data_IF_240905387328
#
_entry.id   IF_240905387328
#
_cell.length_a   1.000
_cell.length_b   1.000
_cell.length_c   1.000
_cell.angle_alpha   90.00
_cell.angle_beta   90.00
_cell.angle_gamma   90.00
#
_symmetry.space_group_name_H-M   'P 1'
#
loop_
_entity.id
_entity.type
_entity.pdbx_description
1 polymer ?
#
# COMPACT_ATOMS: atom_id res chain seq x y z
N UNK A 1 26.71 -14.42 58.44
CA UNK A 1 26.55 -13.90 57.28
C UNK A 1 26.70 -14.75 55.74
N UNK A 2 25.18 -14.93 54.94
CA UNK A 2 25.28 -16.06 53.68
C UNK A 2 24.16 -15.25 53.27
N UNK A 3 24.82 -14.83 51.96
CA UNK A 3 23.80 -13.82 51.22
C UNK A 3 23.58 -14.53 50.16
N UNK A 4 21.85 -14.70 50.11
CA UNK A 4 21.08 -15.90 49.28
C UNK A 4 21.12 -15.16 47.87
N UNK A 5 21.91 -15.65 46.81
CA UNK A 5 21.63 -15.50 45.46
C UNK A 5 20.30 -14.80 44.93
N UNK A 6 20.56 -13.55 44.73
CA UNK A 6 19.06 -12.54 44.04
C UNK A 6 18.82 -13.65 42.63
N UNK A 7 17.48 -14.25 42.63
CA UNK A 7 16.49 -15.31 41.53
C UNK A 7 16.79 -14.18 40.68
N UNK A 8 17.12 -14.37 39.69
CA UNK A 8 17.12 -12.93 38.55
C UNK A 8 15.89 -13.62 38.06
N UNK A 9 14.89 -12.63 38.29
CA UNK A 9 13.40 -12.64 37.72
C UNK A 9 13.46 -12.51 36.61
N UNK A 10 13.34 -14.10 35.45
CA UNK A 10 13.33 -14.28 34.18
C UNK A 10 12.68 -12.84 33.10
N UNK A 11 13.27 -12.31 32.78
CA UNK A 11 13.05 -11.43 31.39
C UNK A 11 12.54 -12.08 30.30
N UNK A 12 11.42 -11.34 29.46
CA UNK A 12 10.28 -11.70 29.46
C UNK A 12 9.54 -13.03 28.28
N UNK A 13 9.01 -13.85 28.51
CA UNK A 13 8.35 -15.14 28.13
C UNK A 13 7.99 -14.37 26.52
N UNK A 14 8.90 -14.77 25.67
CA UNK A 14 8.27 -14.34 24.04
C UNK A 14 7.15 -15.24 24.27
N UNK A 15 5.35 -14.40 24.36
CA UNK A 15 4.24 -15.02 24.19
C UNK A 15 4.09 -15.33 23.02
N UNK A 16 4.38 -16.40 22.64
CA UNK A 16 3.98 -17.55 21.97
C UNK A 16 2.89 -17.38 21.77
N UNK A 17 2.46 -16.41 20.15
CA UNK A 17 1.04 -16.09 19.73
C UNK A 17 0.28 -17.36 19.20
N UNK A 18 -0.78 -17.92 20.68
CA UNK A 18 -1.89 -18.30 19.80
C UNK A 18 -2.12 -18.43 18.53
N UNK A 19 -2.44 -19.23 18.13
CA UNK A 19 -3.01 -19.91 16.59
C UNK A 19 -4.68 -18.89 16.58
N UNK A 20 -4.95 -18.73 17.79
CA UNK A 20 -6.10 -17.66 17.57
C UNK A 20 -5.92 -16.16 17.44
N UNK A 21 -4.53 -15.77 17.83
CA UNK A 21 -4.00 -14.32 17.62
C UNK A 21 -3.94 -14.05 15.95
N UNK A 22 -3.29 -15.23 15.86
CA UNK A 22 -2.64 -15.42 14.35
C UNK A 22 -3.90 -15.12 13.44
N UNK A 23 -4.79 -15.66 13.50
CA UNK A 23 -6.12 -15.71 13.10
C UNK A 23 -6.69 -14.15 12.74
N UNK A 24 -6.89 -13.64 14.23
CA UNK A 24 -7.50 -12.77 14.36
C UNK A 24 -6.66 -10.96 13.44
N UNK A 25 -5.31 -11.23 13.67
CA UNK A 25 -4.36 -10.56 12.72
C UNK A 25 -4.48 -10.83 11.46
N UNK A 26 -4.28 -12.00 10.83
CA UNK A 26 -4.79 -12.08 9.68
C UNK A 26 -5.78 -11.76 8.66
N UNK A 27 -6.99 -11.29 9.48
CA UNK A 27 -8.11 -11.05 9.25
C UNK A 27 -8.17 -9.73 9.38
N UNK A 28 -7.59 -9.06 10.46
CA UNK A 28 -7.28 -7.62 10.19
C UNK A 28 -6.70 -7.17 8.92
N UNK A 29 -5.63 -7.46 8.39
CA UNK A 29 -4.70 -7.61 7.52
C UNK A 29 -5.47 -7.54 6.16
N UNK A 30 -6.43 -8.73 6.23
CA UNK A 30 -7.43 -8.96 5.00
C UNK A 30 -8.29 -7.75 4.42
N UNK A 31 -8.87 -7.36 6.15
CA UNK A 31 -10.08 -6.08 6.09
C UNK A 31 -8.97 -4.79 5.51
N UNK A 32 -7.63 -4.93 5.79
CA UNK A 32 -6.94 -3.70 5.54
C UNK A 32 -6.62 -3.65 4.22
N UNK A 33 -6.15 -4.78 3.24
CA UNK A 33 -6.14 -5.07 2.01
C UNK A 33 -7.65 -4.71 1.30
N UNK A 34 -8.47 -5.09 1.65
CA UNK A 34 -9.52 -4.88 0.96
C UNK A 34 -10.03 -3.53 0.50
N UNK A 35 -9.75 -3.08 1.76
CA UNK A 35 -10.13 -1.41 2.06
C UNK A 35 -8.99 -0.60 0.86
N UNK A 36 -7.98 -1.00 0.90
CA UNK A 36 -7.19 -0.70 -0.28
C UNK A 36 -7.08 -1.05 -2.03
N UNK A 37 -7.89 -2.32 -2.17
CA UNK A 37 -8.61 -2.80 -3.24
C UNK A 37 -9.49 -1.94 -3.91
N UNK A 38 -10.40 -1.69 -2.76
CA UNK A 38 -11.30 -0.71 -3.08
C UNK A 38 -11.28 0.99 -3.14
N UNK A 39 -9.84 1.12 -2.96
CA UNK A 39 -9.32 2.09 -3.40
C UNK A 39 -8.90 2.68 -4.58
N UNK A 40 -8.09 1.38 -5.10
CA UNK A 40 -7.92 1.08 -6.60
C UNK A 40 -8.66 1.35 -7.82
N UNK A 41 -9.76 0.43 -7.30
CA UNK A 41 -11.16 0.23 -7.96
C UNK A 41 -11.43 1.87 -8.05
N UNK A 42 -11.93 2.56 -7.49
CA UNK A 42 -12.69 3.87 -7.31
C UNK A 42 -11.50 4.89 -7.82
N UNK A 43 -10.22 4.70 -8.15
CA UNK A 43 -9.24 5.42 -8.37
C UNK A 43 -9.51 4.89 -9.93
N UNK A 44 -9.46 3.37 -10.19
CA UNK A 44 -9.35 3.42 -11.86
C UNK A 44 -10.60 3.80 -12.47
N UNK A 45 -11.77 3.66 -11.89
CA UNK A 45 -12.92 4.41 -11.93
C UNK A 45 -12.75 5.90 -12.87
N UNK A 46 -11.72 6.65 -12.47
CA UNK A 46 -11.71 7.91 -12.56
C UNK A 46 -10.54 8.38 -14.05
N UNK A 47 -9.93 7.34 -13.90
CA UNK A 47 -8.79 7.57 -15.34
C UNK A 47 -9.31 6.95 -16.52
N UNK A 48 -9.48 8.12 -17.42
CA UNK A 48 -9.93 7.86 -19.00
C UNK A 48 -9.60 6.68 -19.62
N UNK A 49 -8.56 6.33 -19.62
CA UNK A 49 -8.47 5.31 -20.22
C UNK A 49 -8.63 4.01 -19.73
N UNK A 50 -9.21 3.69 -18.60
CA UNK A 50 -9.74 2.56 -17.89
C UNK A 50 -10.84 2.26 -17.53
N UNK A 51 -11.44 3.30 -17.62
CA UNK A 51 -13.31 4.04 -17.26
C UNK A 51 -14.19 3.25 -17.73
N UNK A 52 -14.07 2.54 -18.83
CA UNK A 52 -14.49 2.24 -20.07
C UNK A 52 -14.30 0.72 -20.08
N UNK A 53 -13.30 0.56 -19.51
CA UNK A 53 -12.25 -0.87 -20.05
C UNK A 53 -13.20 -2.22 -18.89
N UNK A 54 -13.60 -2.91 -19.84
CA UNK A 54 -14.19 -4.36 -18.83
C UNK A 54 -12.79 -4.74 -18.90
N UNK A 55 -11.48 -4.89 -19.54
CA UNK A 55 -9.94 -5.61 -19.08
C UNK A 55 -9.84 -5.23 -17.49
N UNK A 56 -9.31 -6.50 -17.21
CA UNK A 56 -8.51 -6.49 -16.07
C UNK A 56 -7.08 -5.36 -16.25
N UNK A 57 -7.10 -4.23 -15.22
CA UNK A 57 -5.70 -2.98 -15.32
C UNK A 57 -4.89 -3.81 -14.24
N UNK A 58 -3.79 -3.79 -14.11
CA UNK A 58 -2.69 -3.73 -13.07
C UNK A 58 -2.80 -2.29 -11.95
N UNK A 59 -2.67 -2.64 -10.86
CA UNK A 59 -2.25 -1.80 -9.63
C UNK A 59 -0.90 -0.52 -10.50
N UNK A 60 0.48 -1.01 -10.88
CA UNK A 60 0.70 -0.30 -11.61
C UNK A 60 0.78 0.83 -12.48
N UNK A 61 -0.64 0.00 -13.39
CA UNK A 61 -0.65 0.34 -14.71
C UNK A 61 -1.92 1.80 -14.20
N UNK A 62 -2.95 1.42 -13.11
CA UNK A 62 -3.39 2.52 -12.32
C UNK A 62 -3.08 3.55 -12.27
N UNK A 63 -2.11 3.45 -11.05
CA UNK A 63 -0.99 4.51 -10.90
C UNK A 63 -0.37 5.51 -11.87
N UNK A 64 0.28 4.98 -13.61
CA UNK A 64 0.96 5.52 -14.11
C UNK A 64 -0.79 6.61 -14.49
N UNK A 65 -1.31 5.61 -15.74
CA UNK A 65 -2.45 6.34 -15.79
C UNK A 65 -3.34 7.56 -14.62
N UNK A 66 -3.69 7.67 -13.52
CA UNK A 66 -3.87 8.21 -12.54
C UNK A 66 -2.93 9.47 -12.87
N UNK A 67 -1.53 9.25 -12.27
CA UNK A 67 -0.43 10.03 -12.48
C UNK A 67 -0.40 11.08 -13.72
N UNK A 68 -0.77 10.81 -15.48
CA UNK A 68 -0.57 11.16 -16.29
C UNK A 68 -2.12 12.05 -16.96
N UNK A 69 -2.78 11.50 -16.32
CA UNK A 69 -4.16 12.02 -15.96
C UNK A 69 -4.53 13.27 -15.85
N UNK A 70 -3.59 13.42 -14.14
CA UNK A 70 -3.71 14.76 -13.34
C UNK A 70 -2.53 16.07 -14.16
N UNK A 71 -1.46 15.08 -14.97
CA UNK A 71 -0.44 16.25 -15.31
C UNK A 71 -1.34 16.62 -16.86
N UNK A 72 -2.38 15.89 -17.57
CA UNK A 72 -2.86 16.47 -18.77
C UNK A 72 -4.10 17.39 -18.14
N UNK A 73 -4.52 17.22 -17.10
CA UNK A 73 -5.62 18.66 -16.79
C UNK A 73 -5.14 19.64 -15.85
N UNK A 74 -3.17 19.45 -15.56
CA UNK A 74 -3.04 20.73 -15.09
C UNK A 74 -2.24 21.50 -15.95
N UNK A 75 -1.60 20.58 -17.26
CA UNK A 75 -1.53 21.31 -18.09
C UNK A 75 -2.63 22.32 -19.51
N UNK A 76 -4.06 21.94 -19.40
CA UNK A 76 -5.31 22.64 -19.61
C UNK A 76 -5.42 23.63 -18.41
N UNK A 77 -5.27 23.61 -17.69
CA UNK A 77 -5.56 24.85 -16.86
C UNK A 77 -4.84 25.72 -16.56
N UNK A 78 -3.49 25.52 -16.36
CA UNK A 78 -2.29 26.00 -16.56
C UNK A 78 -1.04 25.29 -17.56
N UNK A 79 -0.76 26.18 -19.08
CA UNK A 79 0.15 25.22 -19.30
C UNK A 79 1.46 25.65 -19.48
N UNK A 80 2.12 26.68 -18.12
CA UNK A 80 3.19 26.62 -17.66
C UNK A 80 3.54 26.43 -16.72
N UNK A 81 2.80 24.93 -16.59
CA UNK A 81 3.19 23.96 -15.59
C UNK A 81 3.33 22.34 -15.91
N UNK A 82 4.90 22.67 -17.08
CA UNK A 82 5.14 21.48 -17.59
C UNK A 82 5.70 20.58 -16.20
N UNK A 83 5.06 20.14 -15.26
CA UNK A 83 5.91 18.99 -13.95
C UNK A 83 6.89 17.95 -14.44
N UNK A 84 7.69 18.28 -15.00
CA UNK A 84 9.08 17.45 -14.90
C UNK A 84 8.52 16.19 -14.83
N UNK A 85 8.87 15.36 -15.88
CA UNK A 85 8.89 13.68 -16.38
C UNK A 85 9.67 13.11 -15.19
N UNK A 86 9.04 12.16 -14.82
CA UNK A 86 9.68 11.24 -13.47
C UNK A 86 10.53 10.81 -15.06
N UNK A 87 11.65 10.25 -14.90
CA UNK A 87 12.32 9.50 -15.65
C UNK A 87 12.28 8.30 -15.35
N UNK A 88 12.03 6.86 -16.55
CA UNK A 88 11.68 6.06 -16.62
C UNK A 88 13.13 5.49 -15.86
N UNK A 89 13.06 4.96 -14.57
CA UNK A 89 13.84 4.14 -13.61
C UNK A 89 13.79 2.54 -14.28
N UNK A 90 14.75 2.15 -14.97
CA UNK A 90 14.71 1.07 -15.47
C UNK A 90 14.56 0.28 -14.00
N UNK A 91 14.26 -1.46 -14.07
CA UNK A 91 14.83 -2.10 -12.90
C UNK A 91 13.81 -2.51 -12.03
N UNK A 92 12.39 -4.02 -12.39
CA UNK A 92 13.19 -4.44 -11.18
C UNK A 92 13.07 -5.83 -12.72
N UNK A 93 13.52 -6.91 -12.37
CA UNK A 93 13.91 -8.22 -12.94
C UNK A 93 12.82 -9.01 -12.90
#
# INVERSE_FOLDING_TARGET
MSVGRRRVRSLPSTRKSSPAHHKIKNERERRRIRQVNEAFDKLRARVPSYRESAKRVSKLRILEGAIQYIRNLCSQLDPSKEAKTIKKTKGYK
#
